data_IF_259968025660
#
_entry.id   IF_259968025660
#
_cell.length_a   1.000
_cell.length_b   1.000
_cell.length_c   1.000
_cell.angle_alpha   90.00
_cell.angle_beta   90.00
_cell.angle_gamma   90.00
#
_symmetry.space_group_name_H-M   'P 1'
#
loop_
_entity.id
_entity.type
_entity.pdbx_description
1 polymer ?
#
# COMPACT_ATOMS: atom_id res chain seq x y z
N UNK A 1 32.51 19.59 34.42
CA UNK A 1 31.54 18.73 34.25
C UNK A 1 32.65 17.68 33.09
N UNK A 2 33.34 16.69 33.35
CA UNK A 2 33.78 15.95 32.23
C UNK A 2 33.26 15.55 31.38
N UNK A 3 33.23 15.93 29.88
CA UNK A 3 32.16 15.30 28.89
C UNK A 3 33.10 13.57 28.41
N UNK A 4 31.94 12.90 27.87
CA UNK A 4 32.56 12.02 27.92
C UNK A 4 32.62 11.76 26.39
N UNK A 5 32.47 12.80 25.72
CA UNK A 5 32.32 12.73 24.14
C UNK A 5 33.42 11.10 23.12
N UNK A 6 34.40 11.11 23.63
CA UNK A 6 35.16 10.22 22.89
C UNK A 6 34.81 8.56 22.71
N UNK A 7 34.40 8.61 24.39
CA UNK A 7 33.97 7.12 24.56
C UNK A 7 32.20 6.32 24.43
N UNK A 8 31.36 7.67 24.19
CA UNK A 8 30.33 7.15 23.24
C UNK A 8 30.38 6.95 21.74
N UNK A 9 31.28 7.31 20.72
CA UNK A 9 31.70 7.20 19.46
C UNK A 9 31.98 5.57 19.23
N UNK A 10 33.00 5.07 19.99
CA UNK A 10 33.69 4.26 20.45
C UNK A 10 32.55 2.92 20.35
N UNK A 11 31.41 3.23 21.32
CA UNK A 11 30.71 2.39 21.40
C UNK A 11 29.70 2.23 20.19
N UNK A 12 29.05 3.30 19.95
CA UNK A 12 28.34 3.50 18.31
C UNK A 12 29.37 2.56 17.19
N UNK A 13 30.11 2.61 17.37
CA UNK A 13 31.65 1.40 16.19
C UNK A 13 31.04 0.30 16.22
N UNK A 14 31.32 0.09 17.53
CA UNK A 14 31.18 -1.46 17.73
C UNK A 14 29.94 -1.99 17.50
N UNK A 15 28.89 -1.72 17.99
CA UNK A 15 27.34 -1.79 17.77
C UNK A 15 27.33 -1.94 16.21
N UNK A 16 27.33 -0.93 15.55
CA UNK A 16 27.37 -1.38 14.07
C UNK A 16 28.15 -2.63 13.38
N UNK A 17 29.45 -2.73 13.82
CA UNK A 17 30.28 -4.07 12.85
C UNK A 17 29.85 -5.43 13.85
N UNK A 18 29.03 -5.35 14.92
CA UNK A 18 28.72 -6.75 15.55
C UNK A 18 27.33 -6.91 14.72
N UNK A 19 26.15 -5.86 14.37
CA UNK A 19 25.30 -6.13 13.60
C UNK A 19 25.63 -6.22 12.27
N UNK A 20 26.52 -5.94 11.62
CA UNK A 20 27.05 -6.52 10.04
C UNK A 20 27.41 -7.72 10.18
N UNK A 21 27.84 -8.25 10.99
CA UNK A 21 28.59 -9.57 11.37
C UNK A 21 27.60 -10.68 11.09
N UNK A 22 26.32 -10.37 12.17
CA UNK A 22 24.94 -11.18 12.39
C UNK A 22 24.39 -11.43 10.95
N UNK A 23 24.75 -10.86 9.87
CA UNK A 23 23.62 -10.80 8.22
C UNK A 23 24.31 -12.06 7.53
N UNK A 24 25.55 -12.44 7.67
CA UNK A 24 26.59 -13.34 6.79
C UNK A 24 26.23 -14.41 7.55
N UNK A 25 25.38 -15.10 7.98
CA UNK A 25 25.69 -16.56 8.42
C UNK A 25 24.52 -17.28 8.01
N UNK A 26 23.57 -16.82 6.91
CA UNK A 26 22.28 -17.49 6.49
C UNK A 26 22.24 -17.82 5.26
N UNK A 27 22.86 -17.29 4.46
CA UNK A 27 23.28 -18.30 3.40
C UNK A 27 24.02 -19.91 3.32
N UNK A 28 23.18 -20.28 3.66
CA UNK A 28 23.99 -21.86 3.89
C UNK A 28 23.16 -22.71 3.09
N UNK A 29 23.64 -22.61 1.89
CA UNK A 29 23.19 -23.93 0.70
C UNK A 29 22.14 -25.00 1.69
N UNK A 30 21.32 -25.08 0.78
CA UNK A 30 20.30 -26.63 1.19
C UNK A 30 19.95 -27.06 -0.39
N UNK A 31 21.95 -27.64 -0.88
CA UNK A 31 21.48 -28.66 -1.86
C UNK A 31 21.67 -29.93 -1.47
N UNK A 32 20.88 -30.89 -1.03
CA UNK A 32 21.43 -32.47 -0.87
C UNK A 32 20.11 -32.87 -1.27
N UNK A 33 20.00 -33.48 -2.50
CA UNK A 33 19.44 -34.78 -3.35
C UNK A 33 19.87 -35.97 -2.16
N UNK A 34 18.77 -36.48 -1.92
CA UNK A 34 18.66 -37.96 -1.18
C UNK A 34 18.62 -39.05 -1.68
N UNK A 35 20.01 -39.23 -2.04
CA UNK A 35 19.88 -40.38 -2.81
C UNK A 35 19.94 -41.60 -2.46
N UNK A 36 18.82 -42.54 -1.91
CA UNK A 36 19.10 -44.19 -1.16
C UNK A 36 19.80 -44.95 -2.34
N UNK A 37 20.46 -45.71 -1.78
CA UNK A 37 21.13 -46.87 -2.44
C UNK A 37 20.23 -47.92 -2.32
N UNK A 38 19.68 -48.91 -3.45
CA UNK A 38 19.47 -50.06 -2.81
C UNK A 38 20.01 -51.28 -3.81
N UNK A 39 20.33 -52.02 -3.67
CA UNK A 39 20.98 -53.59 -4.34
C UNK A 39 20.34 -54.54 -4.99
N UNK A 40 21.01 -55.18 -5.88
CA UNK A 40 20.23 -55.97 -6.63
C UNK A 40 19.75 -57.10 -6.75
N UNK A 41 18.47 -57.47 -7.44
CA UNK A 41 18.72 -59.13 -7.70
C UNK A 41 17.31 -59.78 -7.13
N UNK A 42 16.34 -60.36 -8.26
CA UNK A 42 16.02 -61.48 -8.51
C UNK A 42 14.55 -61.71 -9.26
N UNK A 43 14.71 -62.16 -10.67
CA UNK A 43 13.46 -62.19 -11.46
C UNK A 43 12.93 -63.61 -11.18
N UNK A 44 12.03 -64.46 -11.35
CA UNK A 44 11.14 -64.53 -12.89
C UNK A 44 9.84 -64.89 -12.93
N UNK A 45 8.88 -64.96 -13.55
CA UNK A 45 8.38 -64.76 -14.76
C UNK A 45 6.88 -64.33 -15.17
N UNK A 46 6.92 -64.01 -16.45
CA UNK A 46 5.57 -64.09 -16.92
C UNK A 46 4.16 -64.58 -16.98
N UNK A 47 3.36 -63.62 -17.30
CA UNK A 47 2.16 -63.54 -18.26
C UNK A 47 1.11 -62.89 -18.13
N UNK A 48 0.53 -61.96 -19.21
CA UNK A 48 -0.46 -61.71 -19.65
C UNK A 48 -0.84 -59.93 -20.14
N UNK A 49 -1.39 -60.62 -21.67
CA UNK A 49 -1.13 -59.55 -22.99
C UNK A 49 -2.47 -58.09 -22.77
N UNK A 50 -2.32 -57.29 -23.70
CA UNK A 50 -2.98 -56.40 -23.26
C UNK A 50 -4.29 -55.89 -23.41
N UNK A 51 -4.87 -55.21 -22.61
CA UNK A 51 -6.55 -54.49 -22.37
C UNK A 51 -6.11 -52.85 -23.25
N UNK A 52 -6.58 -52.65 -24.42
CA UNK A 52 -6.93 -51.21 -24.56
C UNK A 52 -8.13 -51.00 -23.81
N UNK A 53 -7.40 -49.65 -22.80
CA UNK A 53 -9.23 -49.35 -21.85
C UNK A 53 -8.93 -47.55 -22.31
N UNK A 54 -9.69 -47.31 -23.63
CA UNK A 54 -9.92 -45.98 -23.62
C UNK A 54 -10.15 -45.16 -22.53
N UNK A 55 -9.10 -44.17 -21.81
CA UNK A 55 -9.59 -43.13 -20.82
C UNK A 55 -10.25 -42.02 -21.67
N UNK A 56 -11.56 -41.56 -20.87
CA UNK A 56 -12.21 -40.51 -21.33
C UNK A 56 -11.39 -39.16 -21.57
N UNK A 57 -10.95 -38.62 -22.93
CA UNK A 57 -10.39 -37.36 -22.40
C UNK A 57 -10.71 -36.30 -21.57
N UNK A 58 -9.54 -35.81 -21.08
CA UNK A 58 -9.81 -34.93 -19.94
C UNK A 58 -10.26 -33.62 -20.06
N UNK A 59 -11.54 -32.88 -19.79
CA UNK A 59 -11.71 -31.80 -20.15
C UNK A 59 -10.27 -30.57 -20.26
N UNK A 60 -9.96 -30.42 -21.47
CA UNK A 60 -9.21 -28.88 -21.68
C UNK A 60 -9.27 -28.25 -20.50
N UNK A 61 -8.47 -27.53 -20.59
CA UNK A 61 -8.77 -26.17 -19.49
C UNK A 61 -9.26 -24.96 -20.02
N UNK A 62 -10.28 -24.58 -19.96
CA UNK A 62 -11.20 -23.76 -20.39
C UNK A 62 -10.18 -22.34 -20.03
N UNK A 63 -9.98 -21.80 -21.15
CA UNK A 63 -9.47 -20.52 -21.19
C UNK A 63 -10.20 -19.51 -19.91
N UNK A 64 -9.06 -19.48 -18.88
CA UNK A 64 -9.94 -18.22 -17.89
C UNK A 64 -10.03 -17.18 -18.90
N UNK A 65 -11.50 -16.54 -18.66
CA UNK A 65 -11.94 -15.12 -19.58
C UNK A 65 -10.58 -14.18 -18.68
N UNK A 66 -10.06 -13.63 -19.59
CA UNK A 66 -8.77 -12.68 -19.60
C UNK A 66 -9.64 -11.18 -18.98
N UNK A 67 -9.36 -11.02 -17.64
CA UNK A 67 -10.34 -9.81 -16.54
C UNK A 67 -9.62 -8.44 -17.58
N UNK A 68 -10.97 -7.80 -17.33
CA UNK A 68 -11.01 -6.78 -18.26
C UNK A 68 -9.77 -5.72 -16.96
N UNK A 69 -9.17 -4.91 -17.56
CA UNK A 69 -8.10 -3.60 -16.96
C UNK A 69 -9.07 -3.10 -15.63
N UNK A 70 -8.63 -2.64 -14.35
CA UNK A 70 -9.24 -1.77 -13.17
C UNK A 70 -9.73 -0.57 -13.95
N UNK A 71 -10.81 0.16 -14.15
CA UNK A 71 -11.05 1.36 -14.53
C UNK A 71 -10.45 2.86 -13.80
N UNK A 72 -9.86 3.37 -14.79
CA UNK A 72 -9.36 4.14 -13.84
C UNK A 72 -11.17 5.58 -13.17
N UNK A 73 -10.71 5.59 -11.81
CA UNK A 73 -11.40 6.52 -10.88
C UNK A 73 -10.92 7.01 -9.49
N UNK A 74 -11.37 7.44 -8.77
CA UNK A 74 -10.72 8.60 -7.77
C UNK A 74 -12.09 7.36 -6.61
N UNK A 75 -11.67 7.72 -5.45
CA UNK A 75 -12.73 7.08 -4.96
C UNK A 75 -12.66 7.91 -3.07
N UNK A 76 -13.42 8.54 -2.49
CA UNK A 76 -13.71 8.89 -1.05
C UNK A 76 -14.40 8.54 -0.37
N UNK A 77 -14.07 8.32 0.84
CA UNK A 77 -15.09 7.83 1.82
C UNK A 77 -14.08 7.89 3.55
N UNK A 78 -14.54 7.06 4.34
CA UNK A 78 -14.27 6.79 5.54
C UNK A 78 -14.40 5.75 6.26
N UNK A 79 -13.75 5.89 7.49
CA UNK A 79 -12.97 4.28 8.42
C UNK A 79 -14.95 4.35 8.39
N UNK A 80 -15.38 2.89 9.29
CA UNK A 80 -16.37 2.78 9.55
C UNK A 80 -16.85 3.38 11.25
N UNK A 81 -16.10 3.62 11.55
CA UNK A 81 -15.85 4.17 13.37
C UNK A 81 -16.19 5.49 12.94
N UNK A 82 -16.09 6.36 11.55
CA UNK A 82 -16.12 7.89 11.35
C UNK A 82 -14.53 8.17 11.73
N UNK A 83 -13.78 7.68 12.42
CA UNK A 83 -12.91 8.36 12.73
C UNK A 83 -11.67 8.90 12.03
N UNK A 84 -12.01 8.60 10.86
CA UNK A 84 -10.81 9.20 9.72
C UNK A 84 -11.42 9.39 8.46
N UNK A 85 -10.72 9.89 7.16
CA UNK A 85 -10.96 9.69 6.26
C UNK A 85 -9.89 8.80 5.36
N UNK A 86 -10.70 8.06 4.23
CA UNK A 86 -9.98 7.51 3.53
C UNK A 86 -10.06 7.96 1.81
N UNK A 87 -9.37 8.54 1.18
CA UNK A 87 -9.26 8.59 -0.14
C UNK A 87 -8.59 7.65 -0.82
N UNK A 88 -8.62 7.02 -2.34
CA UNK A 88 -7.77 6.35 -3.33
C UNK A 88 -7.91 7.36 -4.88
N UNK A 89 -6.90 7.54 -5.27
CA UNK A 89 -6.55 7.44 -6.74
C UNK A 89 -6.21 6.14 -7.62
N UNK A 90 -7.24 6.05 -8.55
CA UNK A 90 -6.34 4.58 -9.25
C UNK A 90 -6.42 5.20 -10.94
N UNK A 91 -5.22 4.90 -11.08
CA UNK A 91 -4.81 4.92 -12.31
C UNK A 91 -3.59 3.63 -12.97
N UNK A 92 -4.47 2.67 -14.12
CA UNK A 92 -3.33 2.05 -15.20
C UNK A 92 -2.34 1.29 -14.39
N UNK A 93 -3.66 0.38 -13.05
CA UNK A 93 -3.21 -0.79 -12.33
C UNK A 93 -2.36 -0.29 -11.06
N UNK A 94 -2.08 0.98 -10.99
CA UNK A 94 -1.54 1.90 -9.79
C UNK A 94 -2.56 2.19 -8.74
N UNK A 95 -2.17 2.65 -7.59
CA UNK A 95 -2.83 3.51 -6.53
C UNK A 95 -2.25 4.22 -5.59
N UNK A 96 -2.51 5.44 -5.54
CA UNK A 96 -1.94 6.30 -4.05
C UNK A 96 -3.50 6.24 -3.56
N UNK A 97 -3.18 5.95 -2.31
CA UNK A 97 -4.11 6.72 -0.80
C UNK A 97 -3.62 7.02 -0.15
N UNK A 98 -4.69 8.20 0.76
CA UNK A 98 -4.61 8.85 1.89
C UNK A 98 -5.40 8.43 2.97
N UNK A 99 -4.95 8.31 4.05
CA UNK A 99 -5.67 8.00 5.15
C UNK A 99 -5.49 9.40 6.30
N UNK A 100 -6.28 10.07 6.99
CA UNK A 100 -5.97 10.58 7.70
C UNK A 100 -7.03 11.18 8.85
N UNK A 101 -7.26 11.68 9.96
CA UNK A 101 -8.08 12.30 10.78
C UNK A 101 -8.54 13.47 10.99
N UNK A 102 -8.01 14.43 10.04
CA UNK A 102 -8.12 15.66 9.78
C UNK A 102 -7.26 16.53 10.98
N UNK A 103 -6.79 16.06 11.95
CA UNK A 103 -6.01 16.60 13.12
C UNK A 103 -4.36 16.71 12.68
N UNK A 104 -4.36 15.58 12.94
CA UNK A 104 -2.52 15.09 13.38
C UNK A 104 -1.77 13.76 12.88
N UNK A 105 -3.08 12.72 12.59
CA UNK A 105 -2.70 11.87 12.25
C UNK A 105 -3.13 11.31 10.20
N UNK A 106 -1.54 11.22 9.80
CA UNK A 106 -2.00 11.41 8.07
C UNK A 106 -0.83 9.87 7.72
N UNK A 107 -1.49 9.32 6.77
CA UNK A 107 -0.50 8.28 5.92
C UNK A 107 -1.06 8.11 4.64
N UNK A 108 0.31 8.40 3.62
CA UNK A 108 0.18 8.52 1.89
C UNK A 108 0.81 6.52 1.98
N UNK A 109 -0.09 6.17 1.40
CA UNK A 109 0.39 4.85 0.56
C UNK A 109 0.11 4.51 -0.42
N UNK A 110 0.64 3.67 -1.46
CA UNK A 110 1.13 3.36 -3.13
C UNK A 110 0.92 2.12 -2.85
N UNK A 111 0.88 1.59 -4.25
CA UNK A 111 0.92 0.04 -4.52
C UNK A 111 0.25 -0.18 -5.96
N UNK A 112 -0.19 -1.48 -6.26
CA UNK A 112 -0.96 -2.13 -6.96
C UNK A 112 -1.77 -2.54 -7.16
N UNK A 113 -3.16 -2.21 -8.38
CA UNK A 113 -4.33 -2.55 -8.32
C UNK A 113 -4.33 -4.20 -9.49
N UNK A 114 -4.78 -5.24 -9.03
CA UNK A 114 -4.69 -6.33 -9.65
C UNK A 114 -5.92 -6.17 -10.17
N UNK A 115 -6.47 -6.78 -11.77
CA UNK A 115 -7.75 -7.23 -12.51
C UNK A 115 -8.83 -7.37 -11.59
N UNK A 116 -8.99 -8.22 -10.87
CA UNK A 116 -9.69 -8.58 -9.98
C UNK A 116 -10.21 -7.31 -8.98
N UNK A 117 -9.50 -6.15 -9.20
CA UNK A 117 -10.36 -5.09 -8.04
C UNK A 117 -9.37 -5.22 -6.94
N UNK A 118 -8.42 -6.26 -6.16
CA UNK A 118 -7.90 -6.29 -5.34
C UNK A 118 -6.36 -5.01 -5.04
N UNK A 119 -6.37 -4.27 -4.51
CA UNK A 119 -5.23 -3.50 -3.76
C UNK A 119 -4.61 -3.94 -2.52
N UNK A 120 -3.23 -3.39 -2.38
CA UNK A 120 -2.17 -3.93 -1.63
C UNK A 120 -1.61 -2.98 -1.88
N UNK A 121 -1.66 -1.59 -0.83
CA UNK A 121 -0.59 -0.66 -1.02
C UNK A 121 0.05 -0.61 0.56
N UNK A 122 0.92 0.43 0.29
CA UNK A 122 1.99 0.57 1.55
C UNK A 122 2.55 2.20 1.58
N UNK A 123 2.57 2.26 3.03
CA UNK A 123 3.09 3.71 3.34
C UNK A 123 4.21 3.71 4.22
N UNK A 124 4.87 4.93 4.54
CA UNK A 124 6.24 5.17 5.57
C UNK A 124 5.62 4.31 7.10
N UNK A 125 6.18 3.94 8.08
CA UNK A 125 5.82 3.57 9.12
C UNK A 125 5.53 2.58 9.26
N UNK A 126 5.16 1.36 7.86
CA UNK A 126 4.24 0.13 7.99
C UNK A 126 3.45 0.14 8.12
N UNK A 127 2.72 1.79 7.78
CA UNK A 127 0.91 1.66 7.28
C UNK A 127 0.70 0.78 5.89
N UNK A 128 -0.40 0.18 6.21
CA UNK A 128 -1.04 -0.34 5.04
C UNK A 128 -2.48 -0.36 4.68
N UNK A 129 -2.73 -0.91 3.27
CA UNK A 129 -4.03 -0.70 2.95
C UNK A 129 -4.33 -1.75 2.51
N UNK A 130 -5.02 -2.72 2.77
CA UNK A 130 -6.17 -3.69 1.77
C UNK A 130 -7.37 -3.52 1.40
N UNK A 131 -7.72 -4.03 0.47
CA UNK A 131 -8.75 -3.75 -0.12
C UNK A 131 -9.74 -4.17 -1.55
N UNK A 132 -10.73 -4.25 -1.75
CA UNK A 132 -11.30 -4.29 -3.23
C UNK A 132 -12.21 -3.35 -3.46
N UNK A 133 -11.84 -3.12 -4.96
CA UNK A 133 -13.14 -2.75 -5.65
C UNK A 133 -13.96 -3.53 -5.92
N UNK A 134 -15.37 -3.13 -5.35
CA UNK A 134 -16.72 -4.09 -5.77
C UNK A 134 -17.48 -2.60 -6.85
N UNK A 135 -17.66 -3.76 -7.78
CA UNK A 135 -18.55 -3.58 -9.54
C UNK A 135 -17.65 -2.43 -9.53
N UNK A 136 -17.00 -2.09 -9.75
CA UNK A 136 -16.21 -0.26 -10.05
C UNK A 136 -17.00 0.68 -9.38
N UNK A 137 -17.57 0.56 -8.44
CA UNK A 137 -18.33 1.79 -7.55
C UNK A 137 -17.82 2.18 -6.18
N UNK A 138 -17.70 1.04 -5.27
CA UNK A 138 -17.10 1.25 -4.18
C UNK A 138 -15.67 0.21 -3.70
N UNK A 139 -14.78 0.93 -2.96
CA UNK A 139 -13.62 0.45 -2.26
C UNK A 139 -14.03 -0.16 -1.23
N UNK A 140 -13.91 -1.19 -0.61
CA UNK A 140 -13.98 -1.49 0.97
C UNK A 140 -12.66 -2.29 1.27
N UNK A 141 -12.11 -2.01 2.22
CA UNK A 141 -11.12 -2.34 2.89
C UNK A 141 -10.80 -2.32 4.44
N UNK A 142 -9.57 -2.24 4.88
CA UNK A 142 -8.93 -1.98 6.28
C UNK A 142 -7.57 -1.32 5.85
N UNK A 143 -7.55 0.07 6.21
CA UNK A 143 -6.41 0.96 6.85
C UNK A 143 -5.10 -0.21 7.83
N UNK A 144 -4.19 -0.05 7.86
CA UNK A 144 -3.09 -0.04 9.26
C UNK A 144 -2.28 1.11 9.11
N UNK A 145 -2.76 1.44 10.90
CA UNK A 145 -1.64 2.68 10.64
C UNK A 145 -1.53 2.72 12.71
N UNK A 146 -0.63 2.82 12.45
CA UNK A 146 -0.06 3.10 14.18
C UNK A 146 -0.06 2.02 14.99
N UNK A 147 -0.28 1.06 14.50
CA UNK A 147 -0.40 -0.36 14.71
C UNK A 147 -2.15 -0.93 15.13
N UNK A 148 -2.73 0.03 14.72
CA UNK A 148 -4.61 -0.40 14.81
C UNK A 148 -4.78 -0.70 13.40
N UNK A 149 -6.21 -0.89 13.43
CA UNK A 149 -6.74 -1.51 12.12
C UNK A 149 -8.04 -0.85 11.97
N UNK A 150 -8.14 0.11 10.78
CA UNK A 150 -9.49 0.90 10.63
C UNK A 150 -10.23 0.36 9.14
N UNK A 151 -11.45 -0.75 9.52
CA UNK A 151 -12.24 -0.89 8.27
C UNK A 151 -12.86 0.48 7.69
N UNK A 152 -12.42 0.80 6.32
CA UNK A 152 -13.45 1.67 5.56
C UNK A 152 -14.25 1.17 4.34
N UNK A 153 -14.88 2.34 4.27
CA UNK A 153 -15.68 2.14 2.99
C UNK A 153 -15.43 3.43 2.31
N UNK A 154 -15.06 3.68 0.58
CA UNK A 154 -14.72 4.31 -0.08
C UNK A 154 -15.60 4.71 -1.28
N UNK A 155 -16.66 5.29 -1.39
CA UNK A 155 -17.59 5.88 -2.81
C UNK A 155 -16.61 6.23 -4.02
N UNK A 156 -16.76 5.70 -4.93
CA UNK A 156 -16.28 6.47 -6.21
C UNK A 156 -16.98 7.89 -6.60
N UNK A 157 -15.53 8.80 -6.17
CA UNK A 157 -15.61 9.98 -6.32
C UNK A 157 -16.09 10.79 -7.21
N UNK A 158 -17.47 11.86 -7.33
CA UNK A 158 -18.09 12.56 -8.88
C UNK A 158 -17.11 13.80 -7.92
N UNK A 159 -16.58 14.61 -9.12
CA UNK A 159 -15.83 15.40 -9.00
C UNK A 159 -17.05 16.65 -8.13
N UNK A 160 -16.35 17.94 -7.67
CA UNK A 160 -15.36 17.61 -7.11
C UNK A 160 -14.37 17.17 -6.08
N UNK A 161 -15.35 15.98 -5.58
CA UNK A 161 -14.77 15.00 -4.15
C UNK A 161 -13.44 13.77 -4.80
N UNK A 162 -12.89 13.85 -4.06
CA UNK A 162 -11.18 13.01 -4.42
C UNK A 162 -10.43 13.49 -3.59
N UNK A 163 -8.75 13.08 -3.76
CA UNK A 163 -7.60 13.34 -3.21
C UNK A 163 -6.88 14.71 -4.17
N UNK A 164 -6.62 15.52 -3.28
CA UNK A 164 -5.95 16.68 -3.24
C UNK A 164 -4.50 16.66 -2.65
N UNK A 165 -3.54 17.29 -3.16
CA UNK A 165 -2.16 17.39 -2.45
C UNK A 165 -1.23 18.70 -2.60
N UNK A 166 -0.42 19.59 -1.76
CA UNK A 166 0.06 20.78 -2.32
C UNK A 166 1.54 20.32 -1.80
N UNK A 167 2.59 20.45 -2.56
CA UNK A 167 3.55 20.67 -1.81
C UNK A 167 4.65 22.17 -1.90
N UNK A 168 5.04 22.91 -1.04
CA UNK A 168 5.55 23.96 -1.06
C UNK A 168 6.37 24.08 -0.36
N UNK A 169 7.44 25.74 -0.40
CA UNK A 169 8.16 25.95 0.89
C UNK A 169 7.68 27.37 0.85
N UNK A 170 7.14 27.61 2.22
CA UNK A 170 6.66 29.14 2.39
C UNK A 170 7.07 29.72 3.92
N UNK A 171 7.90 30.70 3.41
CA UNK A 171 8.83 31.67 4.64
C UNK A 171 9.53 30.48 5.07
N UNK A 172 10.59 29.39 3.80
CA UNK A 172 11.70 28.93 4.46
C UNK A 172 11.13 27.36 5.35
N UNK A 173 9.52 27.31 5.81
CA UNK A 173 9.06 26.12 6.12
C UNK A 173 8.80 25.26 4.51
N UNK A 174 9.14 23.94 4.91
CA UNK A 174 8.73 22.75 3.76
C UNK A 174 6.95 22.55 4.68
N UNK A 175 6.17 22.71 3.00
CA UNK A 175 5.10 22.69 3.57
C UNK A 175 4.41 21.02 2.68
N UNK A 176 3.80 20.10 3.26
CA UNK A 176 3.12 19.00 2.10
C UNK A 176 1.86 18.82 3.14
N UNK A 177 0.53 19.08 1.95
CA UNK A 177 -0.76 18.83 2.44
C UNK A 177 -1.61 18.07 1.90
N UNK A 178 -2.44 17.41 2.55
CA UNK A 178 -3.03 16.47 1.81
C UNK A 178 -4.56 16.51 2.08
N UNK A 179 -5.75 16.46 1.58
CA UNK A 179 -7.10 16.92 1.54
C UNK A 179 -8.10 15.79 0.42
N UNK A 180 -8.99 15.39 1.71
CA UNK A 180 -10.29 14.67 0.78
C UNK A 180 -11.39 15.48 1.19
N UNK A 181 -11.54 15.97 -0.28
CA UNK A 181 -13.29 15.93 -0.63
C UNK A 181 -13.90 15.05 -0.57
N UNK A 182 -14.76 14.85 0.71
CA UNK A 182 -15.16 13.68 0.41
C UNK A 182 -17.19 13.77 0.11
N UNK A 183 -17.95 13.10 -0.59
CA UNK A 183 -19.20 13.49 -0.76
C UNK A 183 -20.11 14.44 -0.58
N UNK A 184 -20.50 15.15 -0.93
CA UNK A 184 -21.30 16.75 -0.04
C UNK A 184 -20.28 17.83 0.15
N UNK A 185 -19.11 17.93 0.05
CA UNK A 185 -17.84 18.96 -0.44
C UNK A 185 -17.78 18.99 0.92
N UNK A 186 -17.51 17.89 2.23
CA UNK A 186 -16.87 17.98 3.30
C UNK A 186 -15.42 17.94 3.08
N UNK A 187 -14.50 18.65 4.26
CA UNK A 187 -13.06 18.36 3.90
C UNK A 187 -12.59 17.65 5.26
N UNK A 188 -11.57 17.30 4.74
CA UNK A 188 -10.71 16.53 5.78
C UNK A 188 -9.24 16.43 5.12
N UNK A 189 -8.44 16.85 6.31
CA UNK A 189 -6.62 17.37 5.72
C UNK A 189 -5.84 17.17 6.69
N UNK A 190 -4.49 16.80 6.56
CA UNK A 190 -3.56 17.16 7.20
C UNK A 190 -2.67 18.05 6.23
N UNK A 191 -2.15 18.79 7.28
CA UNK A 191 -1.02 20.36 6.72
C UNK A 191 -0.03 20.04 7.63
N UNK A 192 1.54 19.30 7.15
CA UNK A 192 2.72 19.37 7.73
C UNK A 192 3.48 20.40 7.41
N UNK A 193 4.27 21.35 8.24
CA UNK A 193 5.25 22.14 8.37
C UNK A 193 6.37 21.41 8.96
N UNK A 194 7.43 21.03 8.10
CA UNK A 194 8.73 21.17 8.91
C UNK A 194 8.45 19.78 9.64
N UNK A 195 7.69 18.56 9.66
CA UNK A 195 7.70 17.52 10.61
C UNK A 195 6.60 17.79 11.49
N UNK A 196 5.78 19.14 11.79
CA UNK A 196 4.39 19.48 12.73
C UNK A 196 3.50 19.42 11.96
N UNK A 197 2.59 18.42 12.05
CA UNK A 197 1.27 18.36 11.91
C UNK A 197 0.11 18.69 12.03
N UNK A 198 -0.85 19.45 11.15
CA UNK A 198 -2.06 20.33 11.55
C UNK A 198 -3.23 19.97 11.24
N UNK A 199 -4.49 20.31 11.57
CA UNK A 199 -5.05 19.71 10.51
C UNK A 199 -5.27 21.37 8.99
N UNK A 200 -5.66 20.48 8.26
CA UNK A 200 -5.43 21.26 6.93
C UNK A 200 -6.83 22.35 6.53
N UNK A 201 -5.91 24.00 6.10
CA UNK A 201 -7.24 24.80 6.13
C UNK A 201 -8.04 24.27 4.80
N UNK A 202 -9.19 24.71 4.29
CA UNK A 202 -9.98 24.70 3.25
C UNK A 202 -9.87 25.55 2.06
N UNK A 203 -9.96 24.38 1.17
CA UNK A 203 -9.40 24.42 -0.43
C UNK A 203 -10.74 24.89 -0.91
N UNK A 204 -10.60 25.28 -1.39
CA UNK A 204 -11.64 25.62 -3.12
C UNK A 204 -11.56 24.46 -4.14
N UNK A 205 -12.14 23.41 -4.08
CA UNK A 205 -12.23 22.11 -5.02
C UNK A 205 -11.93 22.17 -5.98
N UNK A 206 -13.04 23.23 -6.68
CA UNK A 206 -13.20 23.61 -8.25
C UNK A 206 -11.32 24.03 -8.89
N UNK A 207 -11.06 25.09 -8.09
CA UNK A 207 -9.86 26.16 -8.19
C UNK A 207 -8.64 25.17 -7.61
N UNK A 208 -8.36 24.46 -7.10
CA UNK A 208 -7.54 24.04 -5.88
C UNK A 208 -6.86 25.01 -4.87
N UNK A 209 -7.73 26.44 -4.58
CA UNK A 209 -6.81 26.96 -4.23
C UNK A 209 -6.88 26.71 -2.87
N UNK A 210 -5.61 27.52 -1.79
CA UNK A 210 -5.76 27.17 -0.11
C UNK A 210 -4.90 28.39 -0.12
N UNK A 211 -4.98 28.80 1.16
CA UNK A 211 -3.74 29.93 1.67
C UNK A 211 -3.57 29.77 2.68
N UNK A 212 -2.52 29.65 2.92
CA UNK A 212 -1.19 29.42 4.24
C UNK A 212 -0.66 30.04 4.37
N UNK A 213 -0.51 30.64 5.46
CA UNK A 213 0.18 31.88 6.77
C UNK A 213 0.11 33.33 5.61
N UNK A 214 -0.53 33.66 4.63
CA UNK A 214 -1.49 34.46 3.53
C UNK A 214 -0.86 34.07 2.04
N UNK A 215 -0.14 33.04 2.27
CA UNK A 215 0.54 32.59 0.84
C UNK A 215 -0.56 32.01 0.47
N UNK A 216 -0.89 32.43 -1.32
CA UNK A 216 -1.83 31.48 -2.02
C UNK A 216 -1.08 30.30 -2.38
N UNK A 217 -1.44 29.04 -2.43
CA UNK A 217 -1.37 27.60 -3.12
C UNK A 217 -1.95 27.10 -3.98
N UNK A 218 -1.69 25.83 -4.33
CA UNK A 218 -2.48 25.28 -5.37
C UNK A 218 -3.01 24.03 -4.99
N UNK A 219 -3.32 23.50 -4.23
CA UNK A 219 -3.85 22.07 -4.29
C UNK A 219 -4.07 21.24 -5.60
N UNK A 220 -3.34 20.11 -5.93
CA UNK A 220 -3.90 19.30 -6.96
C UNK A 220 -4.27 18.43 -6.84
N UNK A 221 -5.49 17.58 -7.77
CA UNK A 221 -5.74 16.28 -7.49
C UNK A 221 -4.55 15.67 -7.79
N UNK A 222 -4.70 14.12 -7.16
CA UNK A 222 -3.73 13.09 -6.97
C UNK A 222 -3.91 12.12 -8.31
N UNK A 223 -2.79 11.86 -8.48
CA UNK A 223 -2.60 10.47 -9.71
C UNK A 223 -1.50 9.82 -9.50
N UNK A 224 -1.25 8.46 -9.68
CA UNK A 224 -0.25 7.72 -8.94
C UNK A 224 0.72 7.38 -10.21
#
# INVERSE_FOLDING_TARGET
>A
MKRPGPLLTLLAGLLLAVFMLSLNATTGVRNASSSRPRTPGTAPPASATPGKSTSPPSPSPSASPSASPVPNADYAGRTDDDSSAVAVSLRDGRAIAYFCDGHDKESWLKGDVRDDGTLRLTGKNGAGLDGTLRDGRRIRGTVEFGGRHYAFTADKAVKPSGLYRATATVRGAELDGGWIVLPGGRQVGVLDRDGEPSAAPVIDPETGAVTVDGQKLTARPVTP
#
